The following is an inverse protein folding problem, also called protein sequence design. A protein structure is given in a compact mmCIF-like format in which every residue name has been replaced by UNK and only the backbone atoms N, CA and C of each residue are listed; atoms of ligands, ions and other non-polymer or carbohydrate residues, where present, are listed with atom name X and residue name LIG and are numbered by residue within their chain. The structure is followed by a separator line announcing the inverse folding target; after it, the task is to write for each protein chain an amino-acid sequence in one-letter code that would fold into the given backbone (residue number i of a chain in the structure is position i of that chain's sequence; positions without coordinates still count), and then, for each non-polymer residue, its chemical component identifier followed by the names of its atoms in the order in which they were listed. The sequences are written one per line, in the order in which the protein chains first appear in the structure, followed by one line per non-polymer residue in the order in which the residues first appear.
data_IF_996235041818
#
_entry.id   IF_996235041818
#
_cell.length_a   1.000
_cell.length_b   1.000
_cell.length_c   1.000
_cell.angle_alpha   90.00
_cell.angle_beta   90.00
_cell.angle_gamma   90.00
#
_symmetry.space_group_name_H-M   'P 1'
#
loop_
_entity.id
_entity.type
_entity.pdbx_description
1 polymer ?
#
# COMPACT_ATOMS: atom_id res chain seq x y z
N UNK A 1 0.62 -16.25 -17.75
CA UNK A 1 1.76 -15.67 -17.43
C UNK A 1 1.84 -16.28 -15.76
N UNK A 2 2.18 -17.22 -15.52
CA UNK A 2 2.68 -17.35 -13.75
C UNK A 2 2.90 -16.20 -13.20
N UNK A 3 2.14 -16.08 -12.29
CA UNK A 3 2.50 -14.47 -11.48
C UNK A 3 4.05 -14.69 -10.33
N UNK A 4 4.71 -13.82 -10.68
CA UNK A 4 6.12 -14.03 -10.61
C UNK A 4 6.68 -13.53 -8.82
N UNK A 5 6.82 -14.16 -7.93
CA UNK A 5 6.80 -14.07 -6.63
C UNK A 5 8.13 -13.61 -6.53
N UNK A 6 8.04 -12.09 -5.25
CA UNK A 6 8.59 -11.01 -4.76
C UNK A 6 9.97 -11.78 -4.41
N UNK A 7 9.98 -12.48 -3.98
CA UNK A 7 11.54 -13.53 -3.52
C UNK A 7 12.10 -13.99 -5.05
N UNK A 8 11.57 -14.13 -6.03
CA UNK A 8 12.15 -14.53 -7.05
C UNK A 8 13.11 -12.97 -8.42
N UNK A 9 12.83 -12.23 -7.41
CA UNK A 9 13.40 -10.64 -7.95
C UNK A 9 14.68 -10.58 -7.73
N UNK A 10 15.43 -9.56 -9.14
CA UNK A 10 15.81 -9.21 -8.69
C UNK A 10 16.10 -7.63 -8.33
N UNK A 11 17.04 -6.44 -7.79
CA UNK A 11 17.08 -5.00 -7.12
C UNK A 11 16.23 -4.47 -7.46
N UNK A 12 16.42 -4.49 -9.03
CA UNK A 12 15.80 -2.69 -9.85
C UNK A 12 14.35 -3.78 -10.23
N UNK A 13 14.20 -5.05 -10.25
CA UNK A 13 12.61 -5.85 -10.32
C UNK A 13 11.90 -5.26 -9.53
N UNK A 14 12.74 -5.65 -7.98
CA UNK A 14 11.39 -5.20 -6.62
C UNK A 14 11.77 -3.66 -6.60
N UNK A 15 12.82 -2.69 -7.12
CA UNK A 15 12.56 -1.23 -6.67
C UNK A 15 11.22 -0.93 -7.95
N UNK A 16 10.90 -1.47 -8.85
CA UNK A 16 10.09 -1.20 -9.90
C UNK A 16 8.90 -0.97 -9.39
N UNK A 17 8.23 -2.54 -8.54
CA UNK A 17 7.03 -3.53 -8.13
C UNK A 17 6.39 -1.86 -7.39
N UNK A 18 4.88 -2.11 -7.62
CA UNK A 18 3.98 -0.82 -7.37
C UNK A 18 2.73 -1.48 -7.67
N UNK A 19 1.86 -1.32 -6.90
CA UNK A 19 0.19 -1.13 -6.77
C UNK A 19 -0.04 -2.55 -6.94
N UNK A 20 -1.15 -3.25 -7.85
CA UNK A 20 -1.28 -4.04 -7.98
C UNK A 20 -0.24 -5.38 -7.98
N UNK A 21 0.71 -5.13 -9.07
CA UNK A 21 1.76 -5.46 -9.41
C UNK A 21 2.72 -6.32 -8.09
N UNK A 22 2.69 -4.99 -7.74
CA UNK A 22 3.10 -5.60 -5.97
C UNK A 22 2.50 -6.56 -4.99
N UNK A 23 1.34 -6.45 -4.63
CA UNK A 23 0.23 -7.35 -4.05
C UNK A 23 -0.08 -8.53 -4.56
N UNK A 24 0.40 -9.05 -6.43
CA UNK A 24 0.17 -10.60 -6.59
C UNK A 24 1.96 -10.84 -6.59
N UNK A 25 2.40 -10.06 -6.69
CA UNK A 25 3.91 -10.77 -6.31
C UNK A 25 4.26 -10.98 -4.73
N UNK A 26 3.32 -10.33 -3.71
CA UNK A 26 3.57 -11.01 -2.53
C UNK A 26 2.53 -11.74 -2.03
N UNK A 27 1.67 -12.19 -3.07
CA UNK A 27 0.42 -13.25 -2.86
C UNK A 27 1.16 -14.66 -3.62
N UNK A 28 1.72 -14.33 -4.44
CA UNK A 28 2.57 -15.45 -4.49
C UNK A 28 3.59 -16.06 -3.92
N UNK A 29 4.31 -15.27 -3.09
CA UNK A 29 5.37 -15.46 -1.85
C UNK A 29 5.20 -16.53 -0.74
N UNK A 30 3.04 -16.93 -0.64
CA UNK A 30 2.59 -17.56 0.04
C UNK A 30 3.02 -17.45 1.62
N UNK A 31 3.23 -15.80 1.88
CA UNK A 31 3.10 -15.52 3.07
C UNK A 31 4.64 -15.43 4.00
N UNK A 32 5.87 -15.55 2.39
CA UNK A 32 7.19 -15.25 2.81
C UNK A 32 7.82 -13.78 3.05
N UNK A 33 6.97 -13.20 2.46
CA UNK A 33 7.22 -11.65 2.39
C UNK A 33 7.57 -10.86 3.80
N UNK A 34 8.61 -10.04 3.79
CA UNK A 34 9.08 -9.39 5.41
C UNK A 34 8.73 -8.04 4.80
N UNK A 35 7.91 -7.51 5.29
CA UNK A 35 7.62 -6.16 5.76
C UNK A 35 8.23 -5.44 6.84
N UNK A 36 9.28 -4.62 6.11
CA UNK A 36 9.62 -3.65 7.24
C UNK A 36 9.05 -2.10 7.18
N UNK A 37 8.71 -1.76 8.34
CA UNK A 37 8.29 -0.11 8.97
C UNK A 37 9.60 0.23 9.61
N UNK A 38 9.65 1.44 8.80
CA UNK A 38 10.68 2.53 9.61
C UNK A 38 10.10 3.42 10.05
N UNK A 39 10.68 4.60 10.60
CA UNK A 39 10.95 6.10 10.96
C UNK A 39 11.42 7.07 9.78
N UNK A 40 10.42 8.06 9.44
CA UNK A 40 10.76 8.19 7.98
C UNK A 40 11.85 9.87 8.45
N UNK A 41 11.73 10.00 9.23
CA UNK A 41 12.25 11.38 9.54
C UNK A 41 13.95 10.73 10.71
N UNK A 42 13.85 9.09 11.09
CA UNK A 42 15.26 9.03 11.81
C UNK A 42 16.11 8.14 11.17
N UNK A 43 17.03 8.25 10.98
CA UNK A 43 18.52 7.47 10.85
C UNK A 43 19.03 6.19 11.61
N UNK A 44 19.32 5.29 11.54
CA UNK A 44 20.00 4.42 12.89
C UNK A 44 21.17 4.79 12.84
N UNK A 45 21.90 5.02 11.84
CA UNK A 45 23.49 5.58 11.74
C UNK A 45 23.61 6.84 11.48
N UNK A 46 23.43 7.73 12.21
CA UNK A 46 23.36 9.17 11.96
C UNK A 46 24.24 9.90 13.27
N UNK A 47 25.92 9.37 13.46
CA UNK A 47 26.23 10.29 14.31
C UNK A 47 26.79 11.43 13.73
N UNK A 48 26.87 11.86 12.55
CA UNK A 48 27.65 12.72 11.81
C UNK A 48 27.04 13.73 11.91
N UNK A 49 27.11 15.74 12.16
CA UNK A 49 26.92 16.76 12.18
C UNK A 49 26.31 17.22 11.19
N UNK A 50 27.15 17.05 10.03
CA UNK A 50 26.64 17.32 8.45
C UNK A 50 25.49 16.20 7.80
N UNK A 51 24.81 15.73 8.92
CA UNK A 51 23.80 15.15 7.93
C UNK A 51 24.12 13.81 7.38
N UNK A 52 25.45 13.21 6.91
CA UNK A 52 25.77 11.68 6.70
C UNK A 52 25.54 10.74 7.65
N UNK A 53 24.88 9.61 7.33
CA UNK A 53 24.46 8.50 7.77
C UNK A 53 24.27 7.05 6.87
N UNK A 54 24.04 6.36 7.62
CA UNK A 54 22.64 5.11 6.89
C UNK A 54 21.43 5.17 8.18
N UNK A 55 20.37 5.32 7.04
CA UNK A 55 19.02 5.39 6.93
C UNK A 55 18.65 4.09 7.37
N UNK A 56 17.30 3.97 8.67
CA UNK A 56 16.95 2.69 8.75
C UNK A 56 16.27 2.08 7.95
N UNK A 57 16.21 2.64 6.65
CA UNK A 57 15.60 1.70 5.16
C UNK A 57 16.51 1.08 4.65
N UNK A 58 17.34 1.58 4.56
CA UNK A 58 19.25 0.52 4.01
C UNK A 58 19.48 -0.52 4.95
N UNK A 59 19.23 0.09 6.20
CA UNK A 59 19.52 -1.49 7.37
C UNK A 59 18.22 -2.57 6.65
N UNK A 60 17.14 -2.56 6.81
CA UNK A 60 16.10 -2.93 7.32
C UNK A 60 16.04 -4.18 5.49
N UNK A 61 16.61 -3.43 4.39
CA UNK A 61 16.62 -3.83 2.94
C UNK A 61 17.88 -4.95 3.67
N UNK A 62 19.13 -4.19 3.86
CA UNK A 62 19.99 -5.51 4.13
C UNK A 62 20.12 -6.58 4.77
N UNK A 63 19.00 -6.36 5.75
CA UNK A 63 18.58 -7.25 6.79
C UNK A 63 17.37 -8.09 6.49
N UNK A 64 17.23 -8.06 5.24
CA UNK A 64 16.26 -8.81 4.12
C UNK A 64 14.74 -8.93 4.29
N UNK A 65 14.31 -7.80 4.19
CA UNK A 65 13.57 -6.61 4.59
C UNK A 65 12.76 -7.20 2.66
N UNK A 66 11.85 -7.64 2.01
CA UNK A 66 11.10 -6.92 0.67
C UNK A 66 10.38 -6.06 0.48
N UNK A 67 9.99 -5.32 1.26
CA UNK A 67 9.01 -4.27 1.16
C UNK A 67 9.57 -3.37 2.04
N UNK A 68 9.81 -2.28 2.55
CA UNK A 68 10.18 -1.12 3.14
C UNK A 68 8.72 0.18 3.07
N UNK A 69 8.32 0.35 4.37
CA UNK A 69 7.16 1.02 4.93
C UNK A 69 7.50 2.31 5.35
N UNK A 70 7.63 3.68 4.94
CA UNK A 70 7.37 4.75 5.96
C UNK A 70 6.17 5.28 6.81
N UNK A 71 7.10 5.00 7.70
CA UNK A 71 5.83 5.88 9.01
C UNK A 71 6.56 7.35 9.41
N UNK A 72 5.91 8.22 10.09
CA UNK A 72 5.52 9.22 10.49
C UNK A 72 6.62 10.39 9.74
N UNK A 73 5.76 10.52 8.39
CA UNK A 73 6.31 11.06 7.22
C UNK A 73 5.73 12.59 7.42
N UNK A 74 5.14 12.82 7.77
CA UNK A 74 4.64 14.24 8.46
C UNK A 74 6.39 15.74 8.60
N UNK A 75 7.14 14.96 9.04
CA UNK A 75 8.37 15.14 9.01
C UNK A 75 9.33 15.33 7.76
N UNK A 76 9.51 14.44 7.35
CA UNK A 76 10.26 13.88 6.19
C UNK A 76 9.67 14.43 5.07
N UNK A 77 8.21 14.81 4.91
CA UNK A 77 7.27 15.38 2.96
C UNK A 77 7.13 16.46 3.67
N UNK A 78 7.33 17.38 2.86
CA UNK A 78 6.69 18.54 3.00
C UNK A 78 5.36 18.73 1.61
N UNK A 79 4.42 17.22 0.94
CA UNK A 79 3.97 17.50 -0.18
C UNK A 79 4.69 17.00 -1.11
N UNK A 80 5.61 17.85 -1.13
CA UNK A 80 6.69 17.88 -2.75
C UNK A 80 7.87 16.86 -2.52
N UNK A 81 8.31 17.48 -1.71
CA UNK A 81 9.97 16.50 -1.64
C UNK A 81 10.05 15.58 -0.30
N UNK A 82 10.84 15.44 -0.05
CA UNK A 82 11.17 13.80 0.33
C UNK A 82 12.56 13.67 1.16
N UNK A 83 12.63 14.41 2.44
CA UNK A 83 13.89 14.36 3.16
C UNK A 83 14.32 13.55 3.92
N UNK A 84 15.05 12.43 3.70
CA UNK A 84 15.15 11.16 4.92
C UNK A 84 16.75 11.69 4.97
N UNK A 85 16.76 11.21 6.22
CA UNK A 85 18.38 11.78 6.60
C UNK A 85 19.31 10.63 6.39
N UNK A 86 20.51 11.14 6.41
CA UNK A 86 21.59 10.27 5.30
C UNK A 86 21.29 9.46 3.72
N UNK A 87 20.19 9.36 3.38
CA UNK A 87 19.81 8.95 2.11
C UNK A 87 19.69 10.88 1.15
N UNK A 88 19.10 11.25 1.86
CA UNK A 88 18.80 12.88 1.18
C UNK A 88 17.46 13.58 0.51
N UNK A 89 17.68 13.86 -0.28
CA UNK A 89 16.25 14.62 -0.61
C UNK A 89 15.77 13.61 -2.28
N UNK A 90 14.46 13.98 -2.26
CA UNK A 90 14.13 12.97 -2.99
C UNK A 90 12.24 14.03 -3.37
N UNK A 91 12.71 13.95 -5.17
CA UNK A 91 11.29 14.52 -5.44
C UNK A 91 10.41 13.17 -6.31
N UNK A 92 11.17 11.97 -5.69
CA UNK A 92 9.81 11.08 -6.34
C UNK A 92 10.44 9.67 -5.44
N UNK A 93 9.11 8.88 -5.08
CA UNK A 93 9.42 7.75 -4.24
C UNK A 93 9.81 6.14 -5.04
N UNK A 94 9.87 6.49 -6.76
CA UNK A 94 10.75 5.83 -7.60
C UNK A 94 12.32 5.69 -7.14
N UNK A 95 12.90 7.10 -7.72
CA UNK A 95 13.86 7.56 -7.25
C UNK A 95 14.51 6.74 -5.92
N UNK A 96 13.97 7.01 -4.66
CA UNK A 96 14.25 6.67 -3.43
C UNK A 96 14.00 5.12 -3.55
N UNK A 97 13.27 3.98 -3.84
CA UNK A 97 12.98 2.89 -4.17
C UNK A 97 14.20 2.27 -4.94
N UNK A 98 14.91 3.09 -5.41
CA UNK A 98 16.12 2.74 -6.69
C UNK A 98 17.05 2.50 -5.69
N UNK A 99 17.25 4.07 -4.82
CA UNK A 99 18.33 3.48 -3.98
C UNK A 99 18.55 2.74 -2.54
N UNK A 100 16.89 2.36 -2.33
CA UNK A 100 17.08 1.24 -1.22
C UNK A 100 17.28 -0.20 -2.05
N UNK A 101 16.81 -0.19 -3.13
CA UNK A 101 16.89 -1.27 -4.07
C UNK A 101 15.09 -2.51 -3.17
N UNK A 102 14.38 -1.38 -2.92
CA UNK A 102 13.05 -2.14 -2.69
C UNK A 102 11.89 -1.27 -2.89
N UNK A 103 10.66 -1.94 -3.40
CA UNK A 103 9.56 -1.06 -2.52
C UNK A 103 8.79 -0.39 -1.45
N UNK A 104 8.85 0.63 -1.63
CA UNK A 104 8.73 1.85 -0.50
C UNK A 104 7.16 1.93 -0.39
N UNK A 105 6.32 1.94 0.56
CA UNK A 105 5.19 1.98 0.96
C UNK A 105 5.32 3.48 1.73
N UNK A 106 3.79 3.70 1.92
CA UNK A 106 3.78 5.17 3.18
C UNK A 106 2.51 4.03 4.36
N UNK A 107 2.92 4.66 5.21
CA UNK A 107 1.87 4.46 6.81
C UNK A 107 1.47 5.50 6.20
N UNK A 108 -0.44 5.89 6.39
CA UNK A 108 -1.30 6.90 6.87
C UNK A 108 -2.59 6.11 7.53
N UNK A 109 -2.96 7.06 8.45
CA UNK A 109 -3.85 6.63 9.45
C UNK A 109 -5.15 7.67 9.55
N UNK A 110 -6.23 6.74 9.88
CA UNK A 110 -7.49 7.50 10.14
C UNK A 110 -7.40 8.29 11.35
N UNK A 111 -8.44 9.09 11.81
CA UNK A 111 -8.32 9.76 13.35
C UNK A 111 -7.81 10.77 12.93
N UNK A 112 -7.25 11.70 14.38
CA UNK A 112 -6.53 13.05 14.17
C UNK A 112 -5.36 13.01 14.61
N UNK A 113 -4.35 12.49 13.45
CA UNK A 113 -3.21 12.88 13.04
C UNK A 113 -2.67 14.41 12.25
N UNK A 114 -1.43 14.40 12.27
CA UNK A 114 -0.91 15.25 11.22
C UNK A 114 -1.37 15.23 10.25
N UNK A 115 -1.70 16.36 9.52
CA UNK A 115 -2.70 16.44 8.02
C UNK A 115 -2.42 15.82 7.09
N UNK A 116 -0.96 15.54 6.80
CA UNK A 116 -0.18 14.88 5.82
C UNK A 116 -0.23 13.36 6.12
N UNK A 117 -0.20 13.23 7.35
CA UNK A 117 -0.18 11.92 8.08
C UNK A 117 -1.78 11.16 7.34
N UNK A 118 -2.71 11.78 7.29
CA UNK A 118 -3.87 11.07 7.42
C UNK A 118 -4.03 10.85 5.96
N UNK A 119 -5.02 9.69 6.78
CA UNK A 119 -5.53 9.07 5.41
C UNK A 119 -6.44 9.58 4.34
N UNK A 120 -6.12 10.38 3.97
CA UNK A 120 -6.77 11.09 2.96
C UNK A 120 -6.86 11.05 1.39
N UNK A 121 -7.97 10.94 0.70
CA UNK A 121 -8.40 10.75 -0.96
C UNK A 121 -6.68 11.78 -1.65
N UNK A 122 -6.62 12.86 -1.08
CA UNK A 122 -5.38 13.95 -1.61
C UNK A 122 -3.99 13.72 -1.64
N UNK A 123 -3.49 13.41 -0.24
CA UNK A 123 -2.39 12.85 0.24
C UNK A 123 -2.18 11.42 -0.71
N UNK A 124 -3.12 10.97 -0.50
CA UNK A 124 -2.70 9.49 -0.96
C UNK A 124 -2.55 9.29 -2.51
N UNK A 125 -3.11 10.00 -3.11
CA UNK A 125 -2.95 10.30 -4.93
C UNK A 125 -1.83 10.82 -5.30
N UNK A 126 -1.34 12.26 -3.97
CA UNK A 126 0.24 12.93 -3.99
C UNK A 126 0.96 11.59 -4.00
N UNK A 127 1.11 11.12 -3.07
CA UNK A 127 2.14 9.86 -2.88
C UNK A 127 2.26 8.76 -3.78
N UNK A 128 0.92 8.26 -4.17
CA UNK A 128 0.94 7.52 -5.30
C UNK A 128 1.59 8.34 -6.50
N UNK A 129 1.24 9.21 -6.73
CA UNK A 129 1.40 9.92 -8.32
C UNK A 129 3.14 10.35 -7.99
N UNK A 130 3.82 10.28 -7.32
CA UNK A 130 4.89 10.42 -7.06
C UNK A 130 6.01 9.09 -6.64
N UNK A 131 5.35 7.94 -6.74
CA UNK A 131 5.55 6.69 -7.20
C UNK A 131 5.76 5.58 -5.70
N UNK A 132 4.92 6.17 -4.92
CA UNK A 132 4.61 4.90 -3.86
C UNK A 132 4.05 3.80 -3.99
N UNK A 133 5.08 3.06 -3.69
CA UNK A 133 4.67 1.35 -4.37
C UNK A 133 3.16 1.21 -3.36
N UNK A 134 2.72 1.00 -2.79
CA UNK A 134 1.77 0.65 -2.04
C UNK A 134 1.50 1.98 -0.35
N UNK A 135 0.20 2.04 -0.11
CA UNK A 135 -0.38 2.45 1.14
C UNK A 135 -0.53 1.91 2.20
N UNK A 136 0.14 1.70 3.38
CA UNK A 136 -0.73 1.15 4.55
C UNK A 136 -1.35 1.77 4.84
N UNK A 137 -1.97 1.85 5.37
CA UNK A 137 -3.22 2.29 6.42
C UNK A 137 -3.52 1.08 7.41
N UNK A 138 -3.44 2.45 8.84
CA UNK A 138 -3.01 1.55 10.23
C UNK A 138 -3.39 2.84 11.03
N UNK A 139 -2.98 2.67 12.33
CA UNK A 139 -3.27 3.02 13.21
C UNK A 139 -2.34 3.28 13.94
N UNK A 140 -1.50 4.29 14.44
CA UNK A 140 0.09 3.91 15.56
C UNK A 140 -0.59 3.83 16.75
N UNK A 141 0.43 3.09 18.03
CA UNK A 141 0.48 3.24 19.24
C UNK A 141 -0.70 4.68 19.68
N UNK A 142 -1.26 4.70 20.90
CA UNK A 142 -1.94 5.64 21.25
C UNK A 142 -3.07 6.33 20.37
N UNK A 143 -3.19 6.42 19.03
CA UNK A 143 -3.98 7.23 18.19
C UNK A 143 -5.54 6.92 18.07
N UNK A 144 -6.41 5.82 19.00
CA UNK A 144 -7.45 5.60 18.68
C UNK A 144 -8.05 5.56 17.45
N UNK A 145 -7.33 4.52 16.96
CA UNK A 145 -8.08 4.22 15.62
C UNK A 145 -8.86 2.88 15.43
N UNK A 146 -9.90 2.67 15.42
CA UNK A 146 -10.85 1.68 15.19
C UNK A 146 -11.09 1.35 13.71
N UNK A 147 -11.49 -0.47 13.79
CA UNK A 147 -11.97 -1.16 12.79
C UNK A 147 -12.88 -0.20 11.53
N UNK A 148 -13.81 0.60 12.18
CA UNK A 148 -14.76 1.10 11.61
C UNK A 148 -14.10 2.57 10.78
N UNK A 149 -12.97 2.93 11.82
CA UNK A 149 -12.60 4.26 10.74
C UNK A 149 -11.91 3.84 10.00
N UNK A 150 -10.60 2.69 9.96
CA UNK A 150 -9.81 2.12 8.86
C UNK A 150 -11.05 1.41 7.71
N UNK A 151 -11.87 1.02 8.16
CA UNK A 151 -13.06 0.65 6.87
C UNK A 151 -13.15 1.94 5.90
N UNK A 152 -13.73 2.64 6.57
CA UNK A 152 -14.20 4.26 6.23
C UNK A 152 -13.04 4.92 5.00
N UNK A 153 -11.80 4.92 5.91
CA UNK A 153 -11.09 5.42 4.98
C UNK A 153 -10.30 4.77 4.09
N UNK A 154 -10.41 3.25 4.37
CA UNK A 154 -9.98 2.19 3.03
C UNK A 154 -10.67 2.32 1.88
N UNK A 155 -11.98 2.52 1.97
CA UNK A 155 -13.32 2.39 0.84
C UNK A 155 -12.73 4.18 0.55
N UNK A 156 -12.94 5.21 1.22
CA UNK A 156 -12.72 6.55 0.48
C UNK A 156 -11.39 6.71 -0.30
N UNK A 157 -10.00 6.28 -0.16
CA UNK A 157 -9.28 5.99 -0.80
C UNK A 157 -9.56 4.82 -1.47
N UNK A 158 -9.77 3.71 -1.68
CA UNK A 158 -10.12 3.42 -2.53
C UNK A 158 -10.82 4.29 -4.03
N UNK A 159 -11.54 4.65 -3.98
CA UNK A 159 -12.53 5.26 -4.66
C UNK A 159 -11.73 6.46 -4.89
N UNK A 160 -10.34 7.18 -4.37
CA UNK A 160 -9.68 8.05 -4.74
C UNK A 160 -8.50 7.47 -5.80
N UNK A 161 -8.36 6.58 -5.81
CA UNK A 161 -7.04 6.28 -6.25
C UNK A 161 -7.12 5.41 -7.18
N UNK A 162 -8.03 5.08 -7.85
CA UNK A 162 -8.74 3.64 -9.01
C UNK A 162 -8.48 2.49 -8.24
N UNK A 163 -8.58 1.88 -9.33
CA UNK A 163 -8.36 -0.02 -9.08
C UNK A 163 -6.45 -0.46 -8.78
N UNK A 164 -5.82 0.24 -9.81
CA UNK A 164 -4.29 -0.32 -9.44
C UNK A 164 -3.10 -0.16 -8.14
N UNK A 165 -3.74 1.12 -7.77
CA UNK A 165 -3.21 1.14 -6.13
C UNK A 165 -2.93 0.30 -5.12
N UNK A 166 -2.05 -0.38 -4.30
CA UNK A 166 -2.07 -1.55 -3.63
C UNK A 166 -2.13 -0.42 -2.13
N UNK A 167 -3.37 -0.75 -1.62
CA UNK A 167 -3.71 -0.20 -0.39
C UNK A 167 -3.87 -1.53 0.54
N UNK A 168 -3.29 -1.51 1.47
CA UNK A 168 -2.94 -2.95 2.55
C UNK A 168 -3.77 -2.12 4.00
N UNK A 169 -4.37 -2.59 4.58
CA UNK A 169 -4.88 -2.03 6.26
C UNK A 169 -5.13 -3.23 6.69
N UNK A 170 -5.03 -2.75 8.07
CA UNK A 170 -4.92 -3.34 9.06
C UNK A 170 -4.31 -2.62 10.54
N UNK A 171 -4.56 -3.23 11.70
CA UNK A 171 -4.02 -2.25 13.04
C UNK A 171 -2.59 -3.20 13.36
N UNK A 172 -1.45 -1.83 13.68
CA UNK A 172 -0.63 -2.29 14.29
C UNK A 172 -0.58 -2.71 15.57
N UNK A 173 0.79 -3.50 16.36
CA UNK A 173 0.77 -3.91 17.67
C UNK A 173 0.31 -2.72 18.19
N UNK A 174 -0.26 -2.68 19.66
CA UNK A 174 -0.86 -1.98 20.49
C UNK A 174 -1.86 -0.82 19.69
N UNK A 175 -1.69 -0.92 18.52
CA UNK A 175 -2.66 0.63 18.03
C UNK A 175 -4.39 -0.23 18.03
N UNK A 176 -4.92 0.63 18.56
CA UNK A 176 -6.60 0.89 18.24
C UNK A 176 -7.32 0.69 19.41
N UNK A 177 -8.33 0.89 20.17
CA UNK A 177 -9.19 0.36 20.56
C UNK A 177 -9.08 -0.63 21.23
N UNK A 178 -9.24 -1.44 22.07
CA UNK A 178 -10.05 -2.79 22.76
C UNK A 178 -10.88 -2.66 22.29
N UNK A 179 -10.89 -3.63 20.93
CA UNK A 179 -12.37 -4.02 20.19
C UNK A 179 -12.37 -5.72 19.82
N UNK A 180 -14.34 -5.80 19.82
CA UNK A 180 -14.18 -7.53 19.60
C UNK A 180 -13.85 -7.95 18.25
N UNK A 181 -13.14 -8.97 18.39
CA UNK A 181 -12.87 -9.80 16.84
C UNK A 181 -14.04 -10.30 16.46
N UNK A 182 -14.71 -9.84 15.65
CA UNK A 182 -16.22 -9.80 15.00
C UNK A 182 -17.70 -9.56 15.34
N UNK A 183 -18.26 -8.88 14.33
CA UNK A 183 -19.36 -9.32 13.74
C UNK A 183 -19.26 -8.99 11.89
N UNK A 184 -19.58 -9.50 11.55
CA UNK A 184 -19.19 -9.61 10.17
C UNK A 184 -20.25 -8.13 9.59
N UNK A 185 -19.45 -7.14 9.01
CA UNK A 185 -20.26 -5.89 8.72
C UNK A 185 -21.45 -6.40 7.69
N UNK A 186 -22.60 -5.36 7.67
CA UNK A 186 -23.67 -6.06 6.29
C UNK A 186 -23.02 -6.06 4.92
N UNK A 187 -23.28 -7.10 4.33
CA UNK A 187 -22.39 -7.61 2.97
C UNK A 187 -22.12 -6.53 2.30
N UNK A 188 -21.61 -6.51 1.33
CA UNK A 188 -21.08 -5.45 0.53
C UNK A 188 -22.13 -5.03 -0.23
N UNK A 189 -22.38 -4.00 -1.04
CA UNK A 189 -23.76 -4.16 -2.13
C UNK A 189 -22.87 -5.00 -2.94
N UNK A 190 -23.69 -5.87 -3.59
CA UNK A 190 -23.30 -6.99 -4.58
C UNK A 190 -23.25 -5.83 -6.31
N UNK A 191 -22.37 -6.31 -6.85
CA UNK A 191 -22.38 -5.19 -8.01
C UNK A 191 -23.72 -5.64 -8.78
N UNK A 192 -24.55 -4.94 -9.37
CA UNK A 192 -25.90 -4.88 -9.82
C UNK A 192 -25.53 -5.47 -11.55
N UNK A 193 -25.71 -7.08 -11.22
CA UNK A 193 -25.81 -7.51 -12.24
C UNK A 193 -26.81 -6.88 -13.22
N UNK A 194 -25.82 -6.60 -14.40
CA UNK A 194 -26.35 -6.26 -15.57
C UNK A 194 -27.72 -7.19 -16.36
N UNK A 195 -28.98 -7.00 -16.23
CA UNK A 195 -29.77 -7.65 -16.75
C UNK A 195 -29.02 -7.82 -18.63
N UNK A 196 -28.73 -9.14 -18.78
CA UNK A 196 -28.94 -9.07 -20.54
C UNK A 196 -29.78 -8.52 -21.05
N UNK A 197 -29.22 -7.82 -22.01
CA UNK A 197 -30.19 -6.88 -23.45
C UNK A 197 -30.63 -8.33 -23.98
N UNK A 198 -32.02 -8.70 -23.69
CA UNK A 198 -33.21 -9.42 -24.61
C UNK A 198 -33.18 -9.28 -26.02
N UNK A 199 -32.33 -9.97 -26.65
CA UNK A 199 -32.47 -9.67 -28.01
C UNK A 199 -31.75 -11.54 -28.17
N UNK A 200 -32.70 -12.29 -28.64
CA UNK A 200 -32.34 -13.79 -28.41
C UNK A 200 -32.46 -13.50 -29.86
N UNK A 201 -31.07 -14.34 -30.99
CA UNK A 201 -31.43 -14.51 -32.31
C UNK A 201 -32.58 -15.05 -33.15
N UNK A 202 -33.29 -14.80 -34.31
CA UNK A 202 -34.69 -15.39 -34.28
C UNK A 202 -33.87 -17.28 -34.85
N UNK A 203 -35.11 -18.31 -34.54
CA UNK A 203 -34.59 -19.63 -34.88
C UNK A 203 -34.36 -19.98 -36.12
N UNK A 204 -33.80 -21.38 -35.74
CA UNK A 204 -33.49 -22.01 -37.15
C UNK A 204 -34.46 -23.21 -36.51
N UNK A 205 -35.07 -23.72 -37.80
CA UNK A 205 -36.03 -24.65 -37.74
C UNK A 205 -35.64 -26.07 -37.07
N UNK A 206 -36.64 -26.67 -36.73
CA UNK A 206 -36.09 -28.19 -36.71
C UNK A 206 -36.40 -29.13 -37.91
N UNK A 207 -35.72 -29.76 -37.98
CA UNK A 207 -36.58 -30.96 -38.92
C UNK A 207 -37.52 -31.72 -38.54
N UNK A 208 -38.66 -32.20 -39.27
CA UNK A 208 -39.55 -33.24 -38.95
C UNK A 208 -39.07 -34.28 -39.56
N UNK A 209 -38.69 -35.60 -38.56
CA UNK A 209 -38.19 -37.14 -39.31
C UNK A 209 -39.11 -37.66 -38.80
N UNK A 210 -39.56 -38.71 -39.20
CA UNK A 210 -40.73 -39.52 -39.53
C UNK A 210 -40.00 -41.22 -39.51
N UNK A 211 -40.64 -41.67 -38.20
CA UNK A 211 -40.68 -42.84 -38.22
C UNK A 211 -40.68 -43.74 -36.48
#
# INVERSE_FOLDING_TARGET
MTEQRILDLDRDQLAALRGRALTRAVAAAEGRTMVAEVLAERAALSPHPDGRGVHNAELVAAFGADIVVLNLIERAWDGERLRLPGLGEFTSFTERAQVIGRPVGVNLEPGDVPEIRRAKPEYAKRLVGMGAAMLCVTANPGTGGSYEAMARVTVELQGGLGADAALWSGKMHHAGHPERAGRPGPPLPRPRRRRPSGRGPPGLGRPRGRR
#
